data_IF_891025961232
#
_entry.id   IF_891025961232
#
_cell.length_a   1.000
_cell.length_b   1.000
_cell.length_c   1.000
_cell.angle_alpha   90.00
_cell.angle_beta   90.00
_cell.angle_gamma   90.00
#
_symmetry.space_group_name_H-M   'P 1'
#
loop_
_entity.id
_entity.type
_entity.pdbx_description
1 polymer ?
#
# COMPACT_ATOMS: atom_id res chain seq x y z
N UNK A 1 -6.12 -15.42 16.35
CA UNK A 1 -5.51 -13.82 16.54
C UNK A 1 -4.16 -14.10 17.98
N UNK A 2 -4.44 -14.92 18.41
CA UNK A 2 -3.87 -15.46 19.26
C UNK A 2 -1.99 -15.67 18.72
N UNK A 3 -2.22 -17.10 18.18
CA UNK A 3 -0.66 -17.74 17.67
C UNK A 3 -0.08 -16.88 16.32
N UNK A 4 -0.68 -15.93 16.26
CA UNK A 4 0.15 -14.82 15.10
C UNK A 4 0.90 -13.41 16.28
N UNK A 5 1.05 -13.07 17.16
CA UNK A 5 1.09 -12.31 17.98
C UNK A 5 2.00 -12.79 18.49
N UNK A 6 2.37 -14.16 18.70
CA UNK A 6 3.38 -14.82 19.31
C UNK A 6 4.69 -15.06 18.13
N UNK A 7 4.54 -14.48 17.55
CA UNK A 7 5.17 -15.03 16.28
C UNK A 7 5.88 -13.35 15.40
N UNK A 8 5.46 -12.53 16.09
CA UNK A 8 5.78 -10.81 16.27
C UNK A 8 6.74 -10.95 17.05
N UNK A 9 6.91 -11.59 17.84
CA UNK A 9 8.58 -11.04 19.08
C UNK A 9 9.38 -11.68 18.11
N UNK A 10 9.57 -12.61 16.89
CA UNK A 10 10.65 -12.99 16.36
C UNK A 10 11.25 -12.12 15.33
N UNK A 11 12.29 -11.69 15.79
CA UNK A 11 13.16 -10.07 14.86
C UNK A 11 13.45 -10.78 13.66
N UNK A 12 13.44 -11.99 12.86
CA UNK A 12 13.92 -11.83 11.19
C UNK A 12 12.03 -12.01 10.76
N UNK A 13 10.94 -12.50 11.68
CA UNK A 13 9.79 -12.25 11.37
C UNK A 13 9.53 -10.70 10.50
N UNK A 14 9.86 -9.47 11.47
CA UNK A 14 9.47 -8.27 11.55
C UNK A 14 10.85 -7.74 10.09
N UNK A 15 11.54 -8.34 10.00
CA UNK A 15 12.76 -8.28 8.83
C UNK A 15 11.83 -8.56 7.85
N UNK A 16 11.09 -9.63 7.43
CA UNK A 16 10.30 -10.56 6.51
C UNK A 16 8.67 -9.30 6.46
N UNK A 17 8.32 -8.85 7.39
CA UNK A 17 7.21 -8.01 7.65
C UNK A 17 7.23 -6.73 6.67
N UNK A 18 9.16 -5.99 7.32
CA UNK A 18 8.85 -5.05 6.82
C UNK A 18 8.72 -4.95 4.86
N UNK A 19 9.20 -5.88 4.33
CA UNK A 19 9.26 -5.96 2.55
C UNK A 19 7.51 -5.97 2.10
N UNK A 20 7.06 -6.29 3.83
CA UNK A 20 5.54 -6.21 2.95
C UNK A 20 4.35 -5.08 3.47
N UNK A 21 5.27 -4.26 5.00
CA UNK A 21 4.75 -3.04 4.98
C UNK A 21 4.63 -1.53 3.42
N UNK A 22 5.44 -2.10 2.50
CA UNK A 22 5.51 -1.14 1.26
C UNK A 22 3.93 -1.63 0.58
N UNK A 23 3.50 -2.84 0.49
CA UNK A 23 2.24 -3.43 -0.26
C UNK A 23 0.92 -2.90 -0.42
N UNK A 24 0.98 -2.83 1.53
CA UNK A 24 -0.29 -1.70 2.12
C UNK A 24 -0.62 -1.01 1.46
N UNK A 25 0.65 0.05 1.24
CA UNK A 25 0.67 1.76 0.79
C UNK A 25 0.21 1.81 -0.54
N UNK A 26 0.84 0.74 -1.28
CA UNK A 26 0.51 0.29 -2.48
C UNK A 26 -0.77 0.61 -3.13
N UNK A 27 -1.58 -0.96 -2.39
CA UNK A 27 -2.90 -1.15 -2.36
C UNK A 27 -4.05 -0.22 -1.99
N UNK A 28 -3.61 0.65 -0.98
CA UNK A 28 -4.56 1.65 -0.42
C UNK A 28 -4.06 3.23 -1.64
N UNK A 29 -3.02 3.16 -2.22
CA UNK A 29 -3.00 4.30 -3.75
C UNK A 29 -3.93 3.75 -4.50
N UNK A 30 -3.66 2.81 -5.16
CA UNK A 30 -4.37 1.50 -6.54
C UNK A 30 -6.17 1.66 -6.04
N UNK A 31 -6.25 1.96 -4.75
CA UNK A 31 -7.53 1.80 -4.98
C UNK A 31 -8.68 2.90 -4.05
N UNK A 32 -7.90 3.94 -4.01
CA UNK A 32 -8.30 4.96 -3.10
C UNK A 32 -8.14 6.07 -3.91
N UNK A 33 -7.12 6.29 -4.17
CA UNK A 33 -6.73 7.10 -5.39
C UNK A 33 -6.74 6.88 -6.95
N UNK A 34 -6.78 6.12 -7.09
CA UNK A 34 -6.76 5.26 -8.80
C UNK A 34 -7.84 4.60 -9.17
N UNK A 35 -8.73 4.34 -8.01
CA UNK A 35 -10.39 3.76 -8.37
C UNK A 35 -10.51 2.35 -9.15
N UNK A 36 -8.95 1.82 -8.80
CA UNK A 36 -8.78 0.44 -8.91
C UNK A 36 -10.28 -0.65 -8.69
N UNK A 37 -10.55 -0.41 -7.92
CA UNK A 37 -11.89 -1.71 -7.32
C UNK A 37 -13.01 -2.04 -8.15
N UNK A 38 -12.85 -0.97 -9.19
CA UNK A 38 -13.98 -0.80 -10.05
C UNK A 38 -13.60 -0.19 -11.93
N UNK A 39 -14.04 -1.37 -13.04
CA UNK A 39 -13.56 -1.11 -14.01
C UNK A 39 -14.31 -0.09 -15.06
N UNK A 40 -14.41 0.66 -15.57
CA UNK A 40 -15.05 1.58 -16.69
C UNK A 40 -15.67 0.74 -17.64
N UNK A 41 -14.90 -0.34 -17.87
CA UNK A 41 -14.77 -1.33 -19.18
C UNK A 41 -15.31 -2.78 -19.03
N UNK A 42 -16.30 -3.23 -20.02
CA UNK A 42 -16.54 -4.63 -20.30
C UNK A 42 -15.77 -5.45 -21.27
N UNK A 43 -15.22 -6.27 -20.40
CA UNK A 43 -14.32 -7.88 -21.67
C UNK A 43 -13.27 -8.12 -20.98
N UNK A 44 -12.93 -8.91 -20.39
CA UNK A 44 -11.48 -9.38 -19.53
C UNK A 44 -10.29 -8.75 -20.37
N UNK A 45 -9.89 -8.37 -21.60
CA UNK A 45 -8.88 -7.78 -22.51
C UNK A 45 -8.85 -6.22 -21.86
N UNK A 46 -9.81 -5.57 -22.22
CA UNK A 46 -9.99 -4.28 -21.43
C UNK A 46 -9.97 -3.91 -19.98
N UNK A 47 -10.15 -4.74 -18.93
CA UNK A 47 -10.22 -4.83 -17.53
C UNK A 47 -8.96 -5.38 -17.24
N UNK A 48 -8.16 -5.48 -18.01
CA UNK A 48 -6.71 -5.96 -18.02
C UNK A 48 -5.78 -4.98 -18.22
N UNK A 49 -5.87 -4.41 -19.34
CA UNK A 49 -5.12 -3.03 -20.03
C UNK A 49 -5.81 -1.89 -18.79
N UNK A 50 -6.76 -1.74 -18.53
CA UNK A 50 -6.76 -0.79 -16.92
C UNK A 50 -5.98 -1.15 -16.10
N UNK A 51 -6.12 -2.31 -15.71
CA UNK A 51 -4.98 -2.61 -14.65
C UNK A 51 -3.25 -2.52 -14.55
N UNK A 52 -2.93 -2.78 -15.79
CA UNK A 52 -2.11 -2.57 -16.08
C UNK A 52 -1.74 -1.20 -16.26
N UNK A 53 -2.29 -0.24 -17.03
CA UNK A 53 -1.83 1.33 -16.93
C UNK A 53 -2.42 1.88 -15.44
N UNK A 54 -2.93 1.41 -14.74
CA UNK A 54 -3.14 1.49 -13.23
C UNK A 54 -1.39 1.17 -12.81
N UNK A 55 -1.32 0.70 -12.90
CA UNK A 55 -0.19 -0.18 -12.43
C UNK A 55 1.26 0.99 -12.63
N UNK A 56 1.18 1.17 -13.98
CA UNK A 56 2.23 1.65 -14.56
C UNK A 56 2.29 2.98 -13.77
N UNK A 57 0.82 4.18 -14.11
CA UNK A 57 0.37 5.41 -13.59
C UNK A 57 1.46 5.40 -12.07
N UNK A 58 0.86 4.35 -11.08
CA UNK A 58 1.51 4.15 -10.02
C UNK A 58 3.06 4.07 -9.47
N UNK A 59 3.66 3.79 -10.21
CA UNK A 59 5.06 3.45 -10.88
C UNK A 59 5.44 4.91 -11.08
N UNK A 60 4.88 5.58 -12.13
CA UNK A 60 5.05 6.88 -12.59
C UNK A 60 4.94 7.71 -11.54
N UNK A 61 3.80 8.18 -10.79
CA UNK A 61 3.31 9.01 -10.05
C UNK A 61 4.80 8.51 -8.42
N UNK A 62 5.46 7.29 -8.39
CA UNK A 62 6.35 7.19 -7.14
C UNK A 62 7.81 7.97 -7.90
N UNK A 63 8.09 7.93 -8.97
CA UNK A 63 8.99 8.56 -9.59
C UNK A 63 9.03 9.69 -9.61
N UNK A 64 7.99 10.72 -9.96
CA UNK A 64 8.03 11.35 -9.95
C UNK A 64 8.10 12.35 -8.14
N UNK A 65 7.49 11.29 -7.74
CA UNK A 65 7.53 11.86 -6.30
C UNK A 65 8.78 11.84 -5.74
N UNK A 66 9.57 10.69 -6.20
CA UNK A 66 10.96 10.64 -5.74
C UNK A 66 11.72 11.67 -6.60
N UNK A 67 11.99 11.85 -7.63
CA UNK A 67 12.78 12.68 -8.54
C UNK A 67 12.46 14.42 -7.97
N UNK A 68 11.03 15.11 -7.31
CA UNK A 68 10.71 15.91 -6.53
C UNK A 68 11.17 16.10 -4.94
N UNK A 69 12.28 14.94 -4.74
CA UNK A 69 12.62 14.58 -3.43
C UNK A 69 11.07 15.05 -2.04
N UNK A 70 9.98 14.67 -2.67
CA UNK A 70 8.49 13.94 -1.88
C UNK A 70 9.07 13.58 -0.54
N UNK A 71 8.73 13.81 0.94
CA UNK A 71 8.90 12.58 1.63
C UNK A 71 8.17 11.70 1.74
N UNK A 72 8.24 10.32 1.74
CA UNK A 72 7.07 9.06 2.02
C UNK A 72 6.20 9.55 2.55
N UNK A 73 4.93 9.53 2.35
CA UNK A 73 3.82 9.52 3.66
C UNK A 73 4.46 9.11 4.85
N UNK A 74 4.12 9.73 5.88
CA UNK A 74 4.57 8.83 6.72
C UNK A 74 2.90 7.79 7.36
N UNK A 75 3.70 6.71 8.30
CA UNK A 75 2.29 5.86 8.53
C UNK A 75 1.20 6.44 9.60
N UNK A 76 -0.04 6.51 9.60
CA UNK A 76 -0.95 6.98 10.16
C UNK A 76 -1.14 6.44 11.31
N UNK A 77 -1.02 7.20 12.51
CA UNK A 77 -0.88 6.66 13.92
C UNK A 77 -2.53 7.03 13.75
N UNK A 78 -3.58 5.75 13.94
CA UNK A 78 -4.97 5.86 14.71
C UNK A 78 -5.19 6.55 15.85
N UNK A 79 -6.58 7.16 15.85
CA UNK A 79 -6.80 8.02 17.12
C UNK A 79 -6.90 7.39 18.63
N UNK A 80 -6.67 5.62 18.26
CA UNK A 80 -7.03 4.73 19.94
C UNK A 80 -5.29 4.49 19.55
N UNK A 81 -4.41 4.31 18.87
CA UNK A 81 -3.04 4.17 18.90
C UNK A 81 -2.41 5.30 19.88
N UNK A 82 -2.90 6.80 19.61
CA UNK A 82 -2.41 7.78 19.88
C UNK A 82 -3.14 7.98 21.74
N UNK A 83 -4.12 7.29 22.41
CA UNK A 83 -4.76 7.32 23.31
C UNK A 83 -3.63 6.15 24.26
N UNK A 84 -3.21 5.04 23.63
CA UNK A 84 -2.47 4.02 24.06
C UNK A 84 -0.59 4.93 24.44
N UNK A 85 -0.18 6.09 24.16
CA UNK A 85 0.89 6.53 24.67
C UNK A 85 0.73 7.38 25.38
N UNK A 86 -0.93 7.96 25.85
CA UNK A 86 -1.04 9.58 26.41
C UNK A 86 -1.09 9.03 28.15
#
# INVERSE_FOLDING_TARGET
MKRTREREEISDYKRLYRRRAGIEGTISQLTNQMGMRRTRYRGMAKVYSQHLLTAAGSHLNRATDWLMGKQRAKTRVSAFAKLAYA
#
